data_IF_434983564503
#
_entry.id   IF_434983564503
#
_cell.length_a   1.000
_cell.length_b   1.000
_cell.length_c   1.000
_cell.angle_alpha   90.00
_cell.angle_beta   90.00
_cell.angle_gamma   90.00
#
_symmetry.space_group_name_H-M   'P 1'
#
loop_
_entity.id
_entity.type
_entity.pdbx_description
1 polymer ?
#
# COMPACT_ATOMS: atom_id res chain seq x y z
N UNK A 1 28.97 85.47 -3.76
CA UNK A 1 28.43 85.62 -5.07
C UNK A 1 27.91 84.77 -5.77
N UNK A 2 26.16 84.83 -6.11
CA UNK A 2 25.66 83.93 -6.78
C UNK A 2 25.48 82.58 -6.55
N UNK A 3 23.86 82.80 -6.00
CA UNK A 3 22.92 81.79 -5.93
C UNK A 3 23.02 80.99 -7.29
N UNK A 4 22.53 80.10 -7.54
CA UNK A 4 21.93 79.09 -8.58
C UNK A 4 20.56 78.02 -7.90
N UNK A 5 19.56 78.58 -7.85
CA UNK A 5 18.31 77.68 -7.65
C UNK A 5 17.95 77.11 -8.75
N UNK A 6 17.51 75.81 -9.22
CA UNK A 6 17.23 75.05 -10.25
C UNK A 6 15.95 74.25 -9.53
N UNK A 7 14.36 74.36 -9.17
CA UNK A 7 13.13 73.55 -9.97
C UNK A 7 13.37 72.32 -9.86
N UNK A 8 12.47 71.47 -8.63
CA UNK A 8 10.96 71.58 -8.86
C UNK A 8 10.17 70.05 -9.49
N UNK A 9 10.23 68.48 -9.01
CA UNK A 9 8.82 68.08 -8.57
C UNK A 9 9.03 66.67 -8.34
N UNK A 10 8.49 66.17 -7.41
CA UNK A 10 7.85 65.03 -6.81
C UNK A 10 7.59 63.81 -7.56
N UNK A 11 8.21 62.85 -6.63
CA UNK A 11 7.66 61.66 -7.14
C UNK A 11 7.80 60.84 -5.81
N UNK A 12 6.42 60.33 -5.04
CA UNK A 12 6.39 59.66 -4.20
C UNK A 12 6.76 58.15 -4.40
N UNK A 13 7.73 57.61 -3.66
CA UNK A 13 7.79 55.86 -3.46
C UNK A 13 7.25 55.52 -2.44
N UNK A 14 6.27 55.01 -2.07
CA UNK A 14 5.68 54.15 -1.06
C UNK A 14 6.79 52.89 -0.72
N UNK A 15 7.90 53.35 0.07
CA UNK A 15 8.54 51.56 0.14
C UNK A 15 7.52 50.66 0.99
N UNK A 16 6.54 50.03 0.58
CA UNK A 16 6.03 48.65 1.47
C UNK A 16 7.14 47.70 1.61
N UNK A 17 7.54 47.70 2.92
CA UNK A 17 8.52 46.34 3.72
C UNK A 17 7.59 45.58 3.62
N UNK A 18 7.50 44.53 2.58
CA UNK A 18 6.90 43.13 2.61
C UNK A 18 8.08 42.35 3.80
N UNK A 19 7.32 41.94 4.84
CA UNK A 19 7.77 41.05 5.23
C UNK A 19 6.91 39.19 5.24
N UNK A 20 7.72 38.41 4.14
CA UNK A 20 6.20 36.93 4.37
C UNK A 20 6.66 36.39 4.97
N UNK A 21 4.96 36.23 5.66
CA UNK A 21 4.95 35.06 6.20
C UNK A 21 5.03 33.64 5.92
N UNK A 22 6.51 33.04 6.50
CA UNK A 22 6.75 32.16 6.04
C UNK A 22 5.16 31.12 6.67
N UNK A 23 4.63 30.44 5.91
CA UNK A 23 3.86 29.24 5.45
C UNK A 23 4.62 28.10 5.90
N UNK A 24 5.49 27.33 6.35
CA UNK A 24 5.95 25.71 6.87
C UNK A 24 4.82 25.22 6.44
N UNK A 25 4.54 24.85 5.10
CA UNK A 25 3.99 23.53 5.24
C UNK A 25 4.33 22.29 5.51
N UNK A 26 3.92 22.00 6.61
CA UNK A 26 4.49 20.78 7.21
C UNK A 26 3.77 19.70 6.76
N UNK A 27 4.97 18.78 5.55
CA UNK A 27 4.64 17.61 4.83
C UNK A 27 4.08 16.84 6.11
N UNK A 28 3.12 16.39 6.70
CA UNK A 28 2.61 15.33 7.61
C UNK A 28 2.53 13.95 7.47
N UNK A 29 4.11 13.18 7.55
CA UNK A 29 3.63 12.10 6.76
C UNK A 29 2.96 10.97 7.95
N UNK A 30 1.55 11.17 6.99
CA UNK A 30 0.77 9.72 7.64
C UNK A 30 1.58 8.50 7.39
N UNK A 31 1.98 8.38 8.39
CA UNK A 31 2.08 6.41 8.33
C UNK A 31 0.88 5.64 7.56
N UNK A 32 1.45 5.22 6.62
CA UNK A 32 0.04 4.20 5.90
C UNK A 32 -0.01 3.38 7.05
N UNK A 33 -1.31 3.38 7.61
CA UNK A 33 -2.15 2.46 8.34
C UNK A 33 -2.86 1.12 7.58
N UNK A 34 -2.23 -0.36 7.79
CA UNK A 34 -3.07 -1.14 6.83
C UNK A 34 -4.56 -1.04 6.91
N UNK A 35 -5.42 -1.57 5.74
CA UNK A 35 -6.22 -1.16 5.74
C UNK A 35 -7.32 -2.39 6.48
N UNK A 36 -8.09 -2.10 7.73
CA UNK A 36 -8.87 -3.59 8.15
C UNK A 36 -9.54 -3.90 7.88
N UNK A 37 -9.60 -5.12 7.49
CA UNK A 37 -11.01 -5.58 6.93
C UNK A 37 -11.49 -7.15 7.56
N UNK A 38 -12.83 -7.04 8.03
CA UNK A 38 -13.50 -8.29 9.10
C UNK A 38 -14.51 -9.04 8.41
N UNK A 39 -14.14 -10.36 8.16
CA UNK A 39 -15.22 -11.43 7.61
C UNK A 39 -15.77 -12.34 8.17
N UNK A 40 -16.68 -12.33 8.01
CA UNK A 40 -17.49 -13.82 8.99
C UNK A 40 -18.07 -14.96 7.88
N UNK A 41 -18.49 -15.47 8.31
CA UNK A 41 -19.71 -17.00 7.58
C UNK A 41 -20.34 -15.67 7.21
N UNK A 42 -20.51 -16.42 5.14
CA UNK A 42 -21.39 -15.92 4.45
C UNK A 42 -21.42 -14.17 4.34
N UNK A 43 -20.49 -13.85 4.51
CA UNK A 43 -19.83 -12.21 4.17
C UNK A 43 -20.31 -11.71 2.62
N UNK A 44 -21.31 -10.77 2.74
CA UNK A 44 -21.50 -9.77 1.31
C UNK A 44 -20.91 -8.76 1.10
N UNK A 45 -20.94 -8.23 0.24
CA UNK A 45 -20.57 -9.09 -1.21
C UNK A 45 -19.48 -10.33 -1.00
N UNK A 46 -19.68 -11.39 -2.19
CA UNK A 46 -18.67 -12.60 -1.92
C UNK A 46 -18.57 -12.64 -4.00
N UNK A 47 -17.50 -12.39 -4.28
CA UNK A 47 -16.08 -11.80 -3.76
C UNK A 47 -16.18 -10.50 -2.97
N UNK A 48 -15.42 -10.27 -2.02
CA UNK A 48 -15.40 -8.56 -1.73
C UNK A 48 -14.08 -8.44 -2.12
N UNK A 49 -13.64 -7.55 -2.76
CA UNK A 49 -12.93 -6.46 -3.52
C UNK A 49 -12.32 -5.42 -2.29
N UNK A 50 -11.01 -5.32 -2.06
CA UNK A 50 -10.25 -4.14 -1.93
C UNK A 50 -8.95 -3.48 -2.91
N UNK A 51 -9.17 -2.45 -2.90
CA UNK A 51 -8.48 -1.60 -3.66
C UNK A 51 -7.08 -0.83 -3.10
N UNK A 52 -5.93 -1.24 -3.86
CA UNK A 52 -5.07 -0.61 -2.63
C UNK A 52 -3.64 -0.23 -3.94
N UNK A 53 -2.58 0.06 -3.79
CA UNK A 53 -1.20 0.60 -4.42
C UNK A 53 -0.06 -0.37 -3.92
N UNK A 54 0.30 -1.41 -4.25
CA UNK A 54 1.23 -2.10 -3.85
C UNK A 54 2.95 -2.29 -3.92
N UNK A 55 3.61 -3.19 -4.04
CA UNK A 55 5.48 -3.00 -4.23
C UNK A 55 5.46 -3.05 -3.00
N UNK A 56 6.85 -2.29 -3.20
CA UNK A 56 8.14 -2.38 -1.91
C UNK A 56 9.43 -2.55 -2.54
N UNK A 57 10.49 -2.30 -1.31
CA UNK A 57 11.54 -2.13 -1.25
C UNK A 57 12.43 -3.13 -1.10
N UNK A 58 11.67 -4.08 -0.10
CA UNK A 58 13.02 -5.31 0.62
C UNK A 58 11.84 -6.60 -0.26
N UNK A 59 13.17 -8.02 -0.16
CA UNK A 59 12.65 -8.69 -0.96
C UNK A 59 12.18 -9.75 -0.05
N UNK A 60 10.59 -10.17 -0.52
CA UNK A 60 9.53 -10.44 0.02
C UNK A 60 10.06 -11.43 1.42
N UNK A 61 11.24 -12.52 0.97
CA UNK A 61 11.64 -13.60 1.73
C UNK A 61 12.60 -12.74 2.93
N UNK A 62 12.92 -11.66 3.43
CA UNK A 62 13.76 -11.30 4.03
C UNK A 62 12.48 -10.86 4.94
N UNK A 63 11.69 -10.08 4.54
CA UNK A 63 10.60 -9.52 5.62
C UNK A 63 9.60 -10.46 6.03
N UNK A 64 9.15 -11.91 5.84
CA UNK A 64 8.48 -12.73 6.25
C UNK A 64 9.31 -14.38 6.98
N UNK A 65 10.44 -13.94 6.71
CA UNK A 65 11.81 -14.88 7.24
C UNK A 65 11.71 -16.34 6.51
N UNK A 66 11.38 -16.38 5.32
CA UNK A 66 11.26 -17.45 4.48
C UNK A 66 11.08 -17.41 3.29
N UNK A 67 12.10 -18.41 2.56
CA UNK A 67 12.46 -18.36 1.25
C UNK A 67 11.02 -19.24 0.69
N UNK A 68 10.80 -20.36 1.02
CA UNK A 68 9.42 -20.96 0.71
C UNK A 68 8.71 -20.96 1.55
N UNK A 69 7.26 -21.46 1.41
CA UNK A 69 5.83 -21.61 1.76
C UNK A 69 5.18 -23.09 0.76
N UNK A 70 4.32 -23.42 1.69
CA UNK A 70 3.39 -24.64 1.02
C UNK A 70 2.77 -24.08 -0.01
N UNK A 71 2.62 -22.55 -0.38
CA UNK A 71 2.11 -22.55 -1.69
C UNK A 71 3.18 -21.99 -2.92
N UNK A 72 4.61 -21.92 -2.73
CA UNK A 72 5.46 -21.56 -3.30
C UNK A 72 6.26 -20.42 -2.79
N UNK A 73 7.42 -20.26 -3.38
CA UNK A 73 8.79 -19.29 -3.01
C UNK A 73 8.27 -18.58 -2.32
N UNK A 74 8.69 -17.31 -1.97
CA UNK A 74 8.55 -16.20 -0.94
C UNK A 74 9.38 -15.03 -2.00
N UNK A 75 8.47 -14.91 -3.96
CA UNK A 75 9.61 -14.01 -4.35
C UNK A 75 8.93 -12.82 -4.22
N UNK A 76 9.54 -11.74 -5.03
CA UNK A 76 9.61 -9.91 -5.50
C UNK A 76 10.25 -9.69 -3.97
N UNK A 77 9.25 -7.95 -4.15
CA UNK A 77 9.58 -6.96 -3.23
C UNK A 77 8.21 -6.52 -2.73
N UNK A 78 8.25 -6.36 -1.09
CA UNK A 78 7.00 -6.14 -0.62
C UNK A 78 7.56 -5.02 0.38
N UNK A 79 6.48 -4.32 0.70
CA UNK A 79 6.71 -3.28 2.18
C UNK A 79 7.25 -4.12 3.70
N UNK A 80 7.77 -3.13 4.30
CA UNK A 80 7.81 -3.51 6.03
C UNK A 80 6.82 -3.82 6.06
N UNK A 81 5.82 -2.89 6.12
CA UNK A 81 4.42 -2.79 6.73
C UNK A 81 3.44 -3.82 6.01
N UNK A 82 2.09 -4.46 6.06
CA UNK A 82 1.52 -4.91 5.64
C UNK A 82 0.56 -3.69 4.56
N UNK A 83 -0.21 -4.25 3.80
CA UNK A 83 -1.46 -3.66 2.79
C UNK A 83 -2.43 -3.27 3.34
N UNK A 84 -2.83 -4.68 3.78
CA UNK A 84 -4.15 -5.23 4.39
C UNK A 84 -4.03 -5.87 5.51
N UNK A 85 -4.90 -6.26 7.00
CA UNK A 85 -5.03 -6.76 8.15
C UNK A 85 -6.62 -7.60 7.59
N UNK A 86 -6.91 -8.70 7.33
CA UNK A 86 -7.70 -9.29 7.05
C UNK A 86 -8.63 -10.37 8.62
N UNK A 87 -9.18 -9.95 8.99
CA UNK A 87 -10.23 -10.41 10.66
C UNK A 87 -10.87 -11.55 9.95
N UNK A 88 -10.46 -12.77 10.41
CA UNK A 88 -11.43 -13.98 9.88
C UNK A 88 -12.41 -14.22 11.03
N UNK A 89 -13.55 -14.22 11.18
CA UNK A 89 -14.22 -14.63 12.50
C UNK A 89 -14.31 -15.85 12.93
N UNK A 90 -14.50 -16.32 11.49
CA UNK A 90 -14.94 -17.71 11.53
C UNK A 90 -14.03 -18.84 10.22
N UNK A 91 -14.19 -20.11 11.37
CA UNK A 91 -13.21 -20.86 10.09
C UNK A 91 -14.25 -20.65 8.49
N UNK A 92 -13.04 -20.71 7.38
CA UNK A 92 -13.29 -21.00 5.92
C UNK A 92 -12.99 -22.60 5.41
N UNK A 93 -13.47 -23.25 4.75
CA UNK A 93 -12.84 -24.34 4.56
C UNK A 93 -12.24 -24.47 3.05
N UNK A 94 -12.63 -23.08 2.26
CA UNK A 94 -12.12 -22.79 1.01
C UNK A 94 -12.05 -21.37 0.52
N UNK A 95 -11.62 -20.26 1.28
CA UNK A 95 -11.32 -19.41 0.77
C UNK A 95 -10.23 -18.92 0.16
N UNK A 96 -10.14 -18.14 -1.13
CA UNK A 96 -9.60 -18.04 -2.06
C UNK A 96 -9.57 -16.05 -2.12
N UNK A 97 -7.56 -15.61 -1.67
CA UNK A 97 -7.14 -14.45 -1.97
C UNK A 97 -6.51 -14.14 -2.83
N UNK A 98 -7.24 -13.24 -4.22
CA UNK A 98 -6.50 -13.16 -5.69
C UNK A 98 -6.32 -11.92 -5.65
N UNK A 99 -4.73 -11.56 -6.22
CA UNK A 99 -4.42 -10.08 -6.66
C UNK A 99 -5.30 -10.33 -8.54
N UNK A 100 -6.15 -9.18 -8.24
CA UNK A 100 -5.89 -8.67 -9.87
C UNK A 100 -4.65 -7.30 -9.81
N UNK A 101 -3.90 -7.08 -11.24
CA UNK A 101 -3.33 -6.27 -11.21
C UNK A 101 -2.59 -6.08 -13.02
N UNK A 102 -2.35 -4.80 -13.78
CA UNK A 102 -2.27 -5.08 -14.76
C UNK A 102 -0.18 -5.10 -14.65
N UNK A 103 0.26 -5.03 -13.98
CA UNK A 103 1.58 -5.32 -13.52
C UNK A 103 1.61 -6.57 -12.70
N UNK A 104 2.99 -6.89 -12.71
CA UNK A 104 3.57 -8.21 -12.40
C UNK A 104 3.48 -8.51 -10.89
N UNK A 105 2.78 -9.01 -10.03
CA UNK A 105 2.43 -8.97 -8.48
C UNK A 105 3.03 -9.87 -7.88
N UNK A 106 3.30 -10.24 -6.27
CA UNK A 106 3.63 -11.53 -5.79
C UNK A 106 2.56 -10.85 -4.41
N UNK A 107 1.94 -12.38 -3.83
CA UNK A 107 1.05 -12.22 -2.74
C UNK A 107 1.80 -12.96 -1.55
N UNK A 108 1.88 -12.35 -0.35
CA UNK A 108 2.69 -12.66 0.47
C UNK A 108 1.07 -12.43 1.97
N UNK A 109 0.92 -13.61 2.56
CA UNK A 109 -0.06 -13.81 3.69
C UNK A 109 0.70 -14.16 4.91
N UNK A 110 0.61 -13.34 6.18
CA UNK A 110 1.11 -14.26 6.96
C UNK A 110 -0.16 -13.94 8.41
N UNK A 111 0.01 -14.97 9.29
CA UNK A 111 -1.10 -15.30 9.65
C UNK A 111 -1.21 -16.64 10.63
N UNK A 112 -2.55 -17.01 11.46
CA UNK A 112 -2.67 -18.35 11.99
C UNK A 112 -2.46 -19.31 10.90
N UNK A 113 -1.64 -20.41 11.17
CA UNK A 113 -1.13 -21.46 10.44
C UNK A 113 0.33 -21.35 9.72
N UNK A 114 0.92 -19.81 9.52
CA UNK A 114 2.39 -19.54 8.96
C UNK A 114 2.03 -18.75 8.24
N UNK A 115 3.04 -18.68 7.01
CA UNK A 115 2.86 -17.53 6.00
C UNK A 115 3.04 -18.37 4.70
N UNK A 116 2.02 -18.30 3.51
CA UNK A 116 1.44 -18.18 2.65
C UNK A 116 2.24 -17.09 0.97
N UNK A 117 2.71 -17.45 0.16
CA UNK A 117 3.51 -16.79 -0.92
C UNK A 117 3.18 -17.20 -2.06
N UNK A 118 2.90 -16.78 -3.02
CA UNK A 118 2.93 -17.33 -4.62
C UNK A 118 2.61 -15.87 -5.33
N UNK A 119 3.67 -15.91 -6.26
CA UNK A 119 3.65 -14.51 -7.78
C UNK A 119 2.93 -15.14 -8.42
N UNK A 120 2.30 -16.03 -9.32
CA UNK A 120 2.01 -16.36 -10.33
C UNK A 120 0.77 -17.67 -10.24
N UNK A 121 -0.33 -17.40 -10.29
CA UNK A 121 -1.85 -18.23 -10.55
C UNK A 121 -2.31 -18.70 -12.03
N UNK A 122 -1.49 -18.97 -13.01
CA UNK A 122 -1.78 -19.19 -14.34
C UNK A 122 -2.03 -18.25 -15.10
N UNK A 123 -1.15 -16.84 -14.65
CA UNK A 123 -1.20 -15.87 -14.82
C UNK A 123 0.07 -14.90 -14.44
N UNK A 124 0.55 -13.85 -14.82
CA UNK A 124 0.98 -12.93 -13.58
C UNK A 124 0.90 -11.86 -12.47
N UNK A 125 -0.85 -12.75 -11.93
CA UNK A 125 -1.35 -12.31 -11.11
C UNK A 125 -1.58 -14.07 -9.89
N UNK A 126 -1.11 -13.38 -8.50
CA UNK A 126 -0.64 -14.53 -7.45
C UNK A 126 -2.55 -14.72 -6.95
N UNK A 127 -2.42 -15.98 -6.66
CA UNK A 127 -4.03 -16.44 -5.18
C UNK A 127 -3.43 -17.42 -5.10
N UNK A 128 -3.99 -17.54 -3.68
CA UNK A 128 -3.81 -18.65 -2.55
C UNK A 128 -5.26 -19.06 -2.16
N UNK A 129 -5.55 -20.25 -2.38
CA UNK A 129 -6.51 -21.00 -1.71
C UNK A 129 -6.37 -21.75 -1.12
N UNK A 130 -7.15 -21.95 0.23
CA UNK A 130 -7.80 -23.51 1.19
C UNK A 130 -8.37 -22.83 2.35
N UNK A 131 -8.04 -23.54 3.15
CA UNK A 131 -8.72 -23.59 4.41
C UNK A 131 -8.17 -22.93 5.39
N UNK A 132 -9.19 -21.97 5.60
CA UNK A 132 -8.32 -20.73 6.37
C UNK A 132 -8.80 -21.12 8.26
N UNK A 133 -8.00 -20.73 9.37
CA UNK A 133 -8.69 -20.43 10.27
C UNK A 133 -9.12 -19.74 11.21
N UNK A 134 -9.95 -18.68 12.02
CA UNK A 134 -10.38 -17.59 12.62
C UNK A 134 -8.94 -16.91 13.11
N UNK A 135 -8.75 -15.67 12.92
CA UNK A 135 -7.55 -14.84 13.46
C UNK A 135 -7.45 -13.95 12.15
N UNK A 136 -6.32 -13.13 12.56
CA UNK A 136 -5.80 -12.11 11.73
C UNK A 136 -4.35 -12.31 10.80
N UNK A 137 -4.68 -12.12 9.49
CA UNK A 137 -3.85 -12.13 8.58
C UNK A 137 -3.27 -10.86 7.91
N UNK A 138 -2.03 -10.89 8.32
CA UNK A 138 -1.55 -9.91 7.27
C UNK A 138 -1.48 -9.88 6.03
N UNK A 139 -1.56 -9.06 4.97
CA UNK A 139 -1.81 -9.12 3.73
C UNK A 139 -0.56 -8.29 3.06
N UNK A 140 0.49 -8.82 1.94
CA UNK A 140 1.43 -7.94 1.54
C UNK A 140 1.03 -8.23 0.10
N UNK A 141 0.57 -7.46 -0.62
CA UNK A 141 0.69 -7.03 -2.91
C UNK A 141 1.71 -6.31 -2.84
N UNK A 142 2.86 -7.61 -2.94
CA UNK A 142 4.38 -6.47 -3.59
C UNK A 142 4.25 -6.47 -5.20
N UNK A 143 5.27 -6.48 -5.64
CA UNK A 143 5.56 -6.28 -7.38
C UNK A 143 6.44 -7.60 -7.49
N UNK A 144 6.40 -8.52 -9.18
CA UNK A 144 7.92 -8.71 -8.57
C UNK A 144 9.15 -8.43 -9.26
N UNK A 145 9.03 -7.26 -9.58
CA UNK A 145 10.38 -6.37 -9.65
C UNK A 145 10.05 -5.19 -8.64
N UNK A 146 11.82 -5.16 -8.08
CA UNK A 146 11.89 -4.21 -7.14
C UNK A 146 10.96 -2.23 -8.13
N UNK A 147 11.08 -1.41 -7.03
CA UNK A 147 10.79 -0.03 -7.38
C UNK A 147 9.59 -0.47 -8.23
N UNK A 148 8.64 -1.16 -8.97
CA UNK A 148 7.21 -1.93 -8.90
C UNK A 148 6.26 -1.40 -8.12
N UNK A 149 5.63 -0.14 -8.63
CA UNK A 149 4.26 0.45 -7.27
C UNK A 149 2.71 -0.26 -8.50
N UNK A 150 2.52 -1.40 -8.03
CA UNK A 150 1.39 -2.10 -9.19
C UNK A 150 0.19 -1.39 -8.12
N UNK A 151 -1.05 -0.72 -9.04
CA UNK A 151 -2.43 -0.57 -8.82
C UNK A 151 -2.79 -1.98 -8.95
N UNK A 152 -3.84 -2.35 -7.37
CA UNK A 152 -3.71 -3.79 -7.81
C UNK A 152 -5.68 -3.59 -7.03
N UNK A 153 -6.19 -4.78 -6.96
CA UNK A 153 -7.61 -5.15 -6.50
C UNK A 153 -7.46 -6.85 -5.91
N UNK A 154 -7.33 -6.89 -4.72
CA UNK A 154 -7.54 -8.00 -3.67
C UNK A 154 -9.28 -8.04 -3.56
N UNK A 155 -9.36 -9.48 -4.17
CA UNK A 155 -10.51 -10.15 -4.44
C UNK A 155 -10.50 -11.48 -3.05
N UNK A 156 -11.50 -11.21 -2.10
CA UNK A 156 -11.45 -11.98 -1.21
C UNK A 156 -12.89 -12.90 -1.63
N UNK A 157 -12.62 -14.21 -1.67
CA UNK A 157 -13.85 -15.03 -2.50
C UNK A 157 -13.93 -15.83 -1.35
N UNK A 158 -15.16 -16.45 -0.12
CA UNK A 158 -15.31 -17.88 0.19
C UNK A 158 -16.10 -18.51 -1.51
N UNK A 159 -15.19 -19.94 -1.51
CA UNK A 159 -15.63 -20.97 -2.83
C UNK A 159 -16.56 -22.13 -2.04
N UNK A 160 -16.83 -22.37 0.14
CA UNK A 160 -16.71 -23.35 0.57
C UNK A 160 -18.57 -23.62 0.25
#
# INVERSE_FOLDING_TARGET
MKAMQMSWRLASIAMLTGALVGLGEGWQSQAAIAQSLTLGANFRPNPTTVAGTGGGDRPAADVVETANSPTGPCLGYISTTPHEEVVLETNFSNLEMRVESDLDTTLVISGPGGVWCNDDSGSKNPAIAGAWLPGTYRIWVGAYRAEQVPDYRLLIQDRS
#
